data_IF_920901532004
#
_entry.id   IF_920901532004
#
_cell.length_a   1.000
_cell.length_b   1.000
_cell.length_c   1.000
_cell.angle_alpha   90.00
_cell.angle_beta   90.00
_cell.angle_gamma   90.00
#
_symmetry.space_group_name_H-M   'P 1'
#
loop_
_entity.id
_entity.type
_entity.pdbx_description
1 polymer ?
#
# COMPACT_ATOMS: atom_id res chain seq x y z
N UNK A 1 20.07 14.01 -6.69
CA UNK A 1 18.96 14.52 -6.45
C UNK A 1 19.03 15.50 -5.57
N UNK A 2 17.91 16.30 -5.30
CA UNK A 2 17.80 17.34 -4.23
C UNK A 2 16.58 16.24 -3.05
N UNK A 3 16.60 16.89 -1.91
CA UNK A 3 15.89 16.67 -1.43
C UNK A 3 14.15 17.01 -0.88
N UNK A 4 14.12 17.93 -1.80
CA UNK A 4 12.71 18.17 -2.36
C UNK A 4 12.13 17.35 -3.39
N UNK A 5 13.10 17.06 -4.13
CA UNK A 5 12.42 15.97 -5.13
C UNK A 5 12.40 14.62 -5.06
N UNK A 6 13.47 14.46 -3.66
CA UNK A 6 12.76 13.12 -2.71
C UNK A 6 11.45 13.00 -2.05
N UNK A 7 11.28 14.33 -1.51
CA UNK A 7 10.08 14.22 -0.80
C UNK A 7 8.89 14.63 -1.67
N UNK A 8 8.93 15.30 -2.55
CA UNK A 8 7.82 15.29 -3.47
C UNK A 8 7.55 13.81 -4.52
N UNK A 9 8.62 12.77 -4.82
CA UNK A 9 8.44 11.43 -4.87
C UNK A 9 7.78 10.68 -4.34
N UNK A 10 8.30 10.78 -2.96
CA UNK A 10 7.39 10.37 -1.50
C UNK A 10 5.97 10.49 -1.76
N UNK A 11 5.43 11.97 -1.30
CA UNK A 11 4.68 12.23 -1.03
C UNK A 11 3.43 11.69 -2.55
N UNK A 12 3.95 11.90 -3.47
CA UNK A 12 3.17 11.83 -4.71
C UNK A 12 2.99 10.12 -4.19
N UNK A 13 3.98 9.01 -4.38
CA UNK A 13 4.11 7.61 -4.06
C UNK A 13 2.59 7.41 -3.48
N UNK A 14 2.42 8.00 -1.82
CA UNK A 14 1.85 7.77 -0.95
C UNK A 14 0.26 7.93 -1.22
N UNK A 15 0.57 9.61 -2.13
CA UNK A 15 -1.12 9.94 -2.64
C UNK A 15 -1.75 8.86 -3.35
N UNK A 16 -0.72 8.49 -4.55
CA UNK A 16 -1.24 7.09 -5.13
C UNK A 16 -1.59 6.10 -4.86
N UNK A 17 -0.81 5.27 -3.62
CA UNK A 17 -1.28 4.74 -2.73
C UNK A 17 -2.29 4.84 -1.86
N UNK A 18 -2.75 5.86 -1.59
CA UNK A 18 -3.94 6.18 -0.42
C UNK A 18 -5.22 6.26 -1.86
N UNK A 19 -4.78 6.79 -2.78
CA UNK A 19 -5.87 6.94 -3.93
C UNK A 19 -6.82 5.56 -4.49
N UNK A 20 -5.54 4.43 -4.61
CA UNK A 20 -5.85 2.81 -5.19
C UNK A 20 -6.52 2.53 -3.55
N UNK A 21 -6.57 2.42 -2.37
CA UNK A 21 -7.18 1.88 -1.69
C UNK A 21 -8.58 2.54 -1.13
N UNK A 22 -8.54 3.96 -1.87
CA UNK A 22 -10.08 4.17 -1.63
C UNK A 22 -10.67 3.46 -2.81
N UNK A 23 -10.32 3.40 -4.31
CA UNK A 23 -10.70 3.07 -5.17
C UNK A 23 -11.20 1.45 -4.70
N UNK A 24 -10.18 1.30 -4.06
CA UNK A 24 -10.50 -0.45 -4.36
C UNK A 24 -10.98 -0.93 -2.98
N UNK A 25 -11.38 0.39 -1.83
CA UNK A 25 -12.33 -0.17 -0.96
C UNK A 25 -13.84 0.34 -1.13
N UNK A 26 -13.54 1.48 -2.20
CA UNK A 26 -14.85 1.95 -2.08
C UNK A 26 -16.27 0.80 -2.45
N UNK A 27 -15.81 -0.30 -3.08
CA UNK A 27 -16.86 -1.04 -3.69
C UNK A 27 -17.54 -2.37 -2.56
N UNK A 28 -16.57 -2.44 -1.83
CA UNK A 28 -16.48 -3.25 -1.10
C UNK A 28 -17.49 -3.26 0.52
N UNK A 29 -18.34 -2.53 0.52
CA UNK A 29 -19.78 -2.25 1.52
C UNK A 29 -18.99 -2.55 2.70
N UNK A 30 -17.90 -1.70 3.59
CA UNK A 30 -17.08 -2.24 4.38
C UNK A 30 -17.77 -1.88 5.66
N UNK A 31 -17.76 -1.94 6.95
CA UNK A 31 -18.23 -1.15 7.96
C UNK A 31 -16.72 0.24 8.19
N UNK A 32 -17.14 1.09 8.48
CA UNK A 32 -16.23 2.32 8.96
C UNK A 32 -14.54 1.79 9.28
N UNK A 33 -15.12 1.18 10.35
CA UNK A 33 -13.86 0.64 11.10
C UNK A 33 -13.10 -0.54 10.17
N UNK A 34 -13.59 -1.31 9.84
CA UNK A 34 -12.97 -2.34 8.52
C UNK A 34 -11.95 -1.18 7.22
N UNK A 35 -13.09 -0.15 7.29
CA UNK A 35 -12.61 0.70 5.86
C UNK A 35 -11.45 1.16 6.60
N UNK A 36 -11.04 1.36 7.11
CA UNK A 36 -9.68 2.25 8.02
C UNK A 36 -8.48 1.46 8.40
N UNK A 37 -9.18 0.10 8.87
CA UNK A 37 -8.00 -1.02 8.87
C UNK A 37 -7.69 -1.15 7.43
N UNK A 38 -8.12 -1.57 6.83
CA UNK A 38 -7.96 -2.12 5.11
C UNK A 38 -7.01 -0.45 4.73
N UNK A 39 -7.58 0.55 4.65
CA UNK A 39 -7.12 1.67 3.72
C UNK A 39 -5.34 1.59 4.51
N UNK A 40 -5.39 1.88 5.87
CA UNK A 40 -4.20 1.45 6.85
C UNK A 40 -3.12 0.50 6.32
N UNK A 41 -3.49 -0.83 6.14
CA UNK A 41 -3.26 -2.01 5.23
C UNK A 41 -2.50 -1.25 4.21
N UNK A 42 -3.71 -1.48 3.54
CA UNK A 42 -3.12 -0.59 2.09
C UNK A 42 -2.46 0.14 2.00
N UNK A 43 -2.06 1.08 2.51
CA UNK A 43 -0.62 2.33 3.15
C UNK A 43 0.89 1.56 2.97
N UNK A 44 0.62 0.66 4.04
CA UNK A 44 1.54 -0.08 4.46
C UNK A 44 2.03 -1.44 3.58
N UNK A 45 0.96 -1.80 2.81
CA UNK A 45 1.51 -2.83 1.60
C UNK A 45 2.68 -2.76 1.03
N UNK A 46 2.75 -1.66 0.66
CA UNK A 46 4.20 -1.64 -0.09
C UNK A 46 5.55 -1.42 0.42
N UNK A 47 5.36 -1.07 1.52
CA UNK A 47 6.35 -0.78 2.29
C UNK A 47 7.11 -2.14 2.54
N UNK A 48 5.84 -2.80 3.22
CA UNK A 48 6.17 -4.47 3.47
C UNK A 48 6.04 -5.27 2.45
N UNK A 49 5.98 -5.20 1.05
CA UNK A 49 5.69 -5.74 0.02
C UNK A 49 7.18 -6.66 -0.57
N UNK A 50 8.36 -6.01 -0.07
CA UNK A 50 10.20 -6.63 -0.54
C UNK A 50 9.73 -7.98 0.67
N UNK A 51 9.51 -7.74 1.88
CA UNK A 51 8.99 -8.51 2.84
C UNK A 51 8.13 -9.48 2.51
N UNK A 52 7.11 -9.94 1.86
CA UNK A 52 5.63 -10.29 1.31
C UNK A 52 6.61 -11.29 0.34
N UNK A 53 7.21 -10.78 -0.48
CA UNK A 53 7.43 -11.58 -1.47
C UNK A 53 8.71 -11.96 -1.09
N UNK A 54 9.69 -12.23 -0.17
CA UNK A 54 11.04 -12.32 0.61
C UNK A 54 10.42 -13.95 1.14
N UNK A 55 8.73 -13.96 2.01
CA UNK A 55 8.23 -14.79 2.70
C UNK A 55 7.46 -15.37 1.90
N UNK A 56 7.08 -15.09 0.79
CA UNK A 56 6.35 -16.14 -0.28
C UNK A 56 7.28 -17.17 -0.89
N UNK A 57 8.53 -16.54 -0.63
CA UNK A 57 9.76 -17.53 -1.40
C UNK A 57 9.04 -18.12 -2.92
N UNK A 58 8.97 -17.34 -4.03
CA UNK A 58 8.34 -17.49 -5.19
C UNK A 58 9.11 -18.66 -5.99
N UNK A 59 9.21 -19.76 -6.23
CA UNK A 59 9.86 -20.21 -6.78
C UNK A 59 9.99 -21.87 -6.04
N UNK A 60 9.64 -21.95 -4.90
CA UNK A 60 9.46 -22.84 -3.93
C UNK A 60 8.33 -23.86 -4.56
N UNK A 61 8.26 -24.82 -5.09
CA UNK A 61 7.30 -26.01 -5.20
C UNK A 61 7.23 -26.27 -4.01
N UNK A 62 5.76 -25.85 -3.36
CA UNK A 62 5.17 -26.47 -2.54
C UNK A 62 5.25 -28.12 -2.84
#
# INVERSE_FOLDING_TARGET
MNTETLRMIFFSYLLLNFLLAIFYLRNRNLRLGAYMLWGLLALFLPALGPFLVILLRPGKRI
#
